data_IF_662634149421
#
_entry.id   IF_662634149421
#
_cell.length_a   1.000
_cell.length_b   1.000
_cell.length_c   1.000
_cell.angle_alpha   90.00
_cell.angle_beta   90.00
_cell.angle_gamma   90.00
#
_symmetry.space_group_name_H-M   'P 1'
#
loop_
_entity.id
_entity.type
_entity.pdbx_description
1 polymer ?
#
# COMPACT_ATOMS: atom_id res chain seq x y z
N UNK A 1 7.98 6.52 23.72
CA UNK A 1 7.52 6.54 22.40
C UNK A 1 8.55 5.53 21.95
N UNK A 2 7.94 4.15 21.45
CA UNK A 2 8.40 3.81 20.76
C UNK A 2 9.39 4.48 19.29
N UNK A 3 10.71 4.30 19.59
CA UNK A 3 11.89 4.82 18.35
C UNK A 3 11.53 3.44 17.43
N UNK A 4 10.52 3.13 16.42
CA UNK A 4 10.53 2.50 15.45
C UNK A 4 11.44 2.57 14.38
N UNK A 5 12.02 1.58 13.81
CA UNK A 5 13.09 2.23 12.46
C UNK A 5 12.10 2.44 11.54
N UNK A 6 11.44 3.66 10.56
CA UNK A 6 10.60 3.69 10.00
C UNK A 6 11.44 4.10 8.80
N UNK A 7 11.07 3.19 7.09
CA UNK A 7 12.13 3.69 6.28
C UNK A 7 11.10 4.66 5.72
N UNK A 8 11.53 6.06 5.07
CA UNK A 8 11.08 6.84 4.36
C UNK A 8 11.45 7.22 2.54
N UNK A 9 12.56 6.77 2.27
CA UNK A 9 12.42 6.32 0.77
C UNK A 9 13.71 5.66 0.98
N UNK A 10 14.04 4.93 -0.50
CA UNK A 10 15.53 4.27 -1.15
C UNK A 10 15.63 5.04 -2.36
N UNK A 11 16.98 5.48 -2.44
CA UNK A 11 17.48 6.28 -3.73
C UNK A 11 19.03 5.40 -3.53
N UNK A 12 18.66 5.49 -5.25
CA UNK A 12 20.78 5.52 -5.78
C UNK A 12 20.44 6.38 -6.42
N UNK A 13 21.89 6.51 -7.20
CA UNK A 13 22.27 7.42 -8.07
C UNK A 13 21.38 6.92 -9.69
N UNK A 14 21.19 5.92 -9.51
CA UNK A 14 20.75 5.37 -11.21
C UNK A 14 19.50 4.13 -11.22
N UNK A 15 18.30 5.43 -11.39
CA UNK A 15 17.30 4.70 -10.78
C UNK A 15 16.56 4.62 -12.98
N UNK A 16 15.77 3.19 -13.23
CA UNK A 16 14.55 3.18 -14.30
C UNK A 16 13.49 3.57 -13.82
N UNK A 17 12.90 5.01 -13.72
CA UNK A 17 11.30 5.31 -13.50
C UNK A 17 10.49 4.34 -14.26
N UNK A 18 11.16 3.74 -15.33
CA UNK A 18 9.91 3.05 -15.67
C UNK A 18 9.97 1.33 -16.07
N UNK A 19 10.45 0.56 -15.30
CA UNK A 19 10.96 -0.63 -15.00
C UNK A 19 9.66 -1.11 -14.70
N UNK A 20 9.51 -2.48 -14.92
CA UNK A 20 8.06 -2.84 -14.66
C UNK A 20 8.82 -3.76 -14.06
N UNK A 21 9.99 -4.16 -12.91
CA UNK A 21 10.02 -5.06 -12.22
C UNK A 21 10.37 -4.45 -10.99
N UNK A 22 9.78 -5.01 -9.72
CA UNK A 22 9.70 -4.75 -8.65
C UNK A 22 10.87 -4.00 -7.91
N UNK A 23 11.71 -3.20 -8.58
CA UNK A 23 12.50 -2.35 -7.85
C UNK A 23 12.15 -1.05 -7.36
N UNK A 24 12.94 -0.09 -6.43
CA UNK A 24 12.26 0.78 -6.04
C UNK A 24 12.23 1.97 -7.10
N UNK A 25 10.99 2.96 -7.27
CA UNK A 25 10.59 3.47 -8.20
C UNK A 25 10.54 4.80 -7.52
N UNK A 26 11.14 5.40 -8.07
CA UNK A 26 11.16 7.07 -7.55
C UNK A 26 11.26 8.17 -9.03
N UNK A 27 10.65 9.23 -9.10
CA UNK A 27 10.66 10.36 -10.19
C UNK A 27 12.50 10.91 -10.06
N UNK A 28 12.85 10.73 -10.38
CA UNK A 28 14.61 11.36 -10.63
C UNK A 28 14.87 12.82 -10.77
N UNK A 29 13.02 13.54 -10.87
CA UNK A 29 13.27 14.54 -11.58
C UNK A 29 12.57 15.25 -9.80
N UNK A 30 12.68 14.21 -8.85
CA UNK A 30 12.58 14.60 -7.32
C UNK A 30 13.74 14.22 -6.53
N UNK A 31 13.97 15.34 -5.82
CA UNK A 31 15.08 14.75 -4.89
C UNK A 31 14.16 14.41 -3.54
N UNK A 32 14.40 13.33 -2.82
CA UNK A 32 13.70 12.65 -2.07
C UNK A 32 14.88 12.95 -0.60
N UNK A 33 13.61 13.52 0.31
CA UNK A 33 14.12 14.24 1.23
C UNK A 33 12.57 13.40 2.55
N UNK A 34 13.02 14.52 3.50
CA UNK A 34 11.64 14.36 4.90
C UNK A 34 10.38 14.91 4.57
N UNK A 35 10.34 15.79 3.45
CA UNK A 35 9.10 16.44 2.83
C UNK A 35 8.79 15.35 1.06
N UNK A 36 9.25 14.59 0.80
CA UNK A 36 9.03 13.44 -0.61
C UNK A 36 9.47 12.10 -0.12
N UNK A 37 9.03 11.86 0.80
CA UNK A 37 8.70 10.18 1.60
C UNK A 37 8.20 9.31 0.31
N UNK A 38 8.44 8.12 0.18
CA UNK A 38 7.77 7.18 -0.90
C UNK A 38 6.88 6.46 0.39
N UNK A 39 7.51 6.11 1.30
CA UNK A 39 6.69 5.66 2.72
C UNK A 39 5.75 6.64 4.14
N UNK A 40 4.93 6.54 4.45
CA UNK A 40 4.52 7.49 5.43
C UNK A 40 3.83 6.38 6.38
N UNK A 41 3.66 6.47 7.57
CA UNK A 41 3.39 5.96 8.99
C UNK A 41 1.94 6.49 9.53
N UNK A 42 1.36 5.80 10.08
CA UNK A 42 0.45 6.57 11.26
C UNK A 42 0.81 6.18 12.60
N UNK A 43 0.29 6.44 13.82
CA UNK A 43 0.80 6.96 15.14
C UNK A 43 1.64 5.49 15.58
N UNK A 44 0.43 4.48 15.38
CA UNK A 44 1.05 2.88 15.64
C UNK A 44 2.54 2.57 14.65
N UNK A 45 2.86 2.85 13.63
CA UNK A 45 4.06 2.58 13.28
C UNK A 45 3.49 1.62 12.24
N UNK A 46 2.27 1.59 11.61
CA UNK A 46 1.74 0.85 10.43
C UNK A 46 2.23 1.77 9.25
N UNK A 47 2.65 1.40 8.10
CA UNK A 47 2.31 1.76 6.69
C UNK A 47 0.81 2.32 6.05
N UNK A 48 1.30 3.48 5.96
CA UNK A 48 0.01 4.55 5.43
C UNK A 48 0.04 4.51 4.03
N UNK A 49 0.96 4.79 3.46
CA UNK A 49 1.82 4.41 2.02
C UNK A 49 2.99 4.18 1.54
N UNK A 50 2.57 4.19 0.16
CA UNK A 50 3.92 3.56 -0.42
C UNK A 50 4.03 3.65 -2.04
N UNK A 51 4.74 4.51 -2.22
CA UNK A 51 4.80 5.30 -3.54
C UNK A 51 5.18 3.93 -4.91
N UNK A 52 6.60 3.79 -4.24
CA UNK A 52 6.69 2.52 -5.23
C UNK A 52 5.72 1.84 -5.60
N UNK A 53 4.47 1.28 -4.92
CA UNK A 53 3.52 0.11 -5.24
C UNK A 53 2.70 1.39 -5.73
N UNK A 54 2.75 2.84 -5.97
CA UNK A 54 1.66 3.55 -6.21
C UNK A 54 0.16 3.35 -4.98
N UNK A 55 0.76 2.92 -4.24
CA UNK A 55 -0.10 3.12 -3.11
C UNK A 55 -0.23 4.51 -2.24
N UNK A 56 -1.54 4.70 -2.42
CA UNK A 56 -1.67 5.79 -2.04
C UNK A 56 -1.88 6.09 -0.28
N UNK A 57 -3.16 5.13 0.27
CA UNK A 57 -3.50 4.69 1.62
C UNK A 57 -3.97 3.63 1.46
N UNK A 58 -3.32 2.65 2.89
CA UNK A 58 -4.06 1.69 3.84
C UNK A 58 -5.05 2.46 5.32
N UNK A 59 -5.66 1.69 5.13
CA UNK A 59 -6.76 1.82 6.50
C UNK A 59 -6.57 0.57 7.10
N UNK A 60 -6.63 0.67 8.39
CA UNK A 60 -6.46 -0.50 9.51
C UNK A 60 -7.67 -0.82 10.12
N UNK A 61 -7.72 -2.17 10.59
CA UNK A 61 -9.11 -2.09 11.32
C UNK A 61 -8.48 -1.83 13.19
N UNK A 62 -9.41 -1.96 14.00
CA UNK A 62 -9.29 -1.96 15.33
C UNK A 62 -7.88 -3.04 15.91
N UNK A 63 -7.65 -4.26 15.42
CA UNK A 63 -7.13 -5.33 15.51
C UNK A 63 -5.46 -5.00 14.78
N UNK A 64 -5.63 -3.89 14.23
CA UNK A 64 -4.08 -3.10 13.48
C UNK A 64 -3.61 -4.20 12.06
N UNK A 65 -5.04 -4.65 11.81
CA UNK A 65 -4.52 -5.51 10.06
C UNK A 65 -5.09 -4.63 9.28
N UNK A 66 -4.52 -4.85 8.25
CA UNK A 66 -4.95 -3.98 6.73
C UNK A 66 -6.06 -4.43 6.28
N UNK A 67 -7.67 -2.99 6.31
CA UNK A 67 -8.56 -3.55 5.93
C UNK A 67 -8.94 -3.06 4.34
N UNK A 68 -8.26 -2.11 4.29
CA UNK A 68 -8.63 -1.14 2.73
C UNK A 68 -6.85 -0.67 2.13
N UNK A 69 -6.85 -0.81 1.18
CA UNK A 69 -6.03 -0.55 -0.05
C UNK A 69 -5.94 0.09 -0.65
N UNK A 70 -5.88 1.41 -1.54
CA UNK A 70 -6.33 2.62 -2.64
C UNK A 70 -4.72 2.43 -3.06
N UNK A 71 -5.21 1.90 -4.53
CA UNK A 71 -4.46 2.11 -5.38
C UNK A 71 -5.31 3.51 -7.01
N UNK A 72 -3.98 4.46 -6.52
CA UNK A 72 -4.68 5.62 -7.83
C UNK A 72 -4.49 4.84 -9.28
N UNK A 73 -6.03 5.25 -10.00
CA UNK A 73 -5.90 4.72 -11.41
C UNK A 73 -6.02 2.90 -11.55
N UNK A 74 -5.90 2.44 -10.31
CA UNK A 74 -5.95 0.86 -10.76
C UNK A 74 -7.19 0.29 -9.61
N UNK A 75 -7.60 1.18 -8.57
CA UNK A 75 -8.79 0.91 -7.79
C UNK A 75 -8.63 0.12 -6.31
N UNK A 76 -8.89 -0.09 -5.62
CA UNK A 76 -9.10 -0.88 -4.62
C UNK A 76 -9.47 -2.31 -3.63
N UNK A 77 -8.38 -2.88 -2.75
CA UNK A 77 -8.45 -3.85 -2.24
C UNK A 77 -8.75 -3.88 -1.03
N UNK A 78 -10.26 -4.72 -0.56
CA UNK A 78 -10.41 -4.90 0.95
C UNK A 78 -10.27 -5.97 1.40
N UNK A 79 -10.01 -5.91 2.85
CA UNK A 79 -9.92 -7.34 3.49
C UNK A 79 -10.93 -6.99 4.57
N UNK A 80 -11.50 -8.42 4.70
CA UNK A 80 -12.39 -9.15 6.03
C UNK A 80 -11.75 -9.81 7.21
N UNK A 81 -11.40 -10.02 8.06
CA UNK A 81 -11.09 -10.06 9.02
C UNK A 81 -12.90 -11.07 10.18
N UNK A 82 -12.10 -11.94 10.70
CA UNK A 82 -12.90 -12.40 12.35
C UNK A 82 -12.47 -11.56 12.96
N UNK A 83 -12.94 -11.50 14.29
CA UNK A 83 -12.75 -10.91 15.78
C UNK A 83 -11.43 -11.77 15.90
N UNK A 84 -10.97 -12.46 15.51
CA UNK A 84 -10.24 -13.29 16.33
C UNK A 84 -8.30 -12.89 15.38
N UNK A 85 -8.81 -12.50 14.25
CA UNK A 85 -7.63 -11.61 12.87
C UNK A 85 -7.50 -12.93 12.12
N UNK A 86 -8.27 -13.71 11.98
CA UNK A 86 -8.29 -14.58 10.89
C UNK A 86 -8.93 -13.92 9.38
N UNK A 87 -8.02 -13.92 8.70
CA UNK A 87 -8.47 -13.37 7.02
C UNK A 87 -9.99 -14.24 6.80
N UNK A 88 -11.30 -13.55 6.49
CA UNK A 88 -12.34 -14.34 5.87
C UNK A 88 -12.50 -13.87 4.34
N UNK A 89 -12.01 -13.00 4.12
CA UNK A 89 -12.34 -12.31 2.46
C UNK A 89 -11.32 -11.32 2.05
N UNK A 90 -11.28 -11.66 1.05
CA UNK A 90 -10.24 -10.43 -0.03
C UNK A 90 -11.11 -9.67 -1.03
N UNK A 91 -11.30 -8.62 -1.43
CA UNK A 91 -11.99 -8.13 -2.44
C UNK A 91 -10.86 -6.95 -3.33
N UNK A 92 -11.01 -7.81 -4.50
CA UNK A 92 -10.46 -6.20 -5.56
C UNK A 92 -11.33 -6.08 -6.32
N UNK A 93 -11.84 -4.72 -6.54
CA UNK A 93 -12.16 -4.10 -7.20
C UNK A 93 -11.35 -3.16 -8.32
N UNK A 94 -10.97 -3.52 -9.68
CA UNK A 94 -10.16 -3.05 -10.23
C UNK A 94 -10.82 -2.00 -11.65
N UNK A 95 -10.63 -0.61 -11.08
CA UNK A 95 -11.14 0.17 -12.52
C UNK A 95 -10.69 0.53 -13.34
N UNK A 96 -9.71 -0.16 -14.17
CA UNK A 96 -8.75 -0.31 -15.09
C UNK A 96 -9.68 -0.16 -16.27
N UNK A 97 -10.92 -1.57 -15.96
CA UNK A 97 -11.50 -1.77 -17.15
C UNK A 97 -13.22 -1.11 -16.64
N UNK A 98 -14.21 -0.85 -17.76
CA UNK A 98 -15.19 -0.26 -17.85
C UNK A 98 -16.11 -0.98 -17.31
N UNK A 99 -16.01 -2.43 -17.24
CA UNK A 99 -17.08 -3.35 -16.39
C UNK A 99 -16.62 -3.70 -15.03
N UNK A 100 -16.67 -3.10 -14.00
CA UNK A 100 -15.93 -3.38 -12.91
C UNK A 100 -16.41 -4.15 -11.83
N UNK A 101 -16.51 -5.24 -12.42
CA UNK A 101 -17.01 -6.72 -11.13
C UNK A 101 -15.69 -6.65 -10.08
N UNK A 102 -16.33 -7.05 -8.97
CA UNK A 102 -15.00 -7.10 -7.88
C UNK A 102 -14.73 -8.55 -7.86
N UNK A 103 -13.38 -8.77 -8.09
CA UNK A 103 -13.21 -10.32 -7.49
C UNK A 103 -13.01 -10.63 -6.21
N UNK A 104 -13.30 -11.54 -5.92
CA UNK A 104 -14.30 -11.76 -4.61
C UNK A 104 -13.02 -13.19 -4.31
N UNK A 105 -12.40 -13.56 -3.14
CA UNK A 105 -11.66 -14.46 -2.57
C UNK A 105 -12.09 -14.64 -1.00
N UNK A 106 -12.87 -16.20 -0.95
CA UNK A 106 -13.25 -16.53 0.30
C UNK A 106 -12.12 -17.49 0.54
N UNK A 107 -12.13 -17.40 2.35
CA UNK A 107 -10.83 -18.26 3.13
C UNK A 107 -11.73 -19.23 3.93
N UNK A 108 -11.01 -20.57 4.00
CA UNK A 108 -11.84 -20.85 4.89
C UNK A 108 -11.10 -20.65 5.89
N UNK A 109 -11.82 -20.96 7.57
CA UNK A 109 -11.43 -20.26 8.28
C UNK A 109 -11.11 -22.02 9.10
#
# INVERSE_FOLDING_TARGET
MAQSNKLLYVAHQTNDANSTLGDFKYDLNITKTENTKDYTYDGNGNMISDQNKNISQISYNNLNLPSQIWEPGKGVIRYYFDATGNKLQKRTLDNTISLTTPSITTYIG
#
